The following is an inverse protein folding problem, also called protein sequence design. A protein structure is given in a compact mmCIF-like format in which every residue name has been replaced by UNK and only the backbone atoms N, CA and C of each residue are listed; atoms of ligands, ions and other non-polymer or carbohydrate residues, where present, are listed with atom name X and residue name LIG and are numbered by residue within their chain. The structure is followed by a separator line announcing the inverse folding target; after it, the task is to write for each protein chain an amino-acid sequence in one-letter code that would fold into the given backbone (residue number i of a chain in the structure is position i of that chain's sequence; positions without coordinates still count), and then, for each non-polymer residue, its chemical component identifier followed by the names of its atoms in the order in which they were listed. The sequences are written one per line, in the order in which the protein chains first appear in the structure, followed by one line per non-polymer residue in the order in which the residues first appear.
data_IF_231583281538
#
_entry.id   IF_231583281538
#
_cell.length_a   1.000
_cell.length_b   1.000
_cell.length_c   1.000
_cell.angle_alpha   90.00
_cell.angle_beta   90.00
_cell.angle_gamma   90.00
#
_symmetry.space_group_name_H-M   'P 1'
#
loop_
_entity.id
_entity.type
_entity.pdbx_description
1 polymer ?
#
# COMPACT_ATOMS: atom_id res chain seq x y z
N UNK A 1 -15.77 -9.63 -0.09
CA UNK A 1 -15.28 -10.77 -0.96
C UNK A 1 -13.80 -10.79 0.02
N UNK A 2 -13.71 -12.23 0.80
CA UNK A 2 -12.05 -11.94 1.43
C UNK A 2 -10.93 -12.07 0.66
N UNK A 3 -9.92 -11.63 0.87
CA UNK A 3 -8.96 -11.12 -0.17
C UNK A 3 -7.94 -12.38 -0.13
N UNK A 4 -8.03 -13.18 1.46
CA UNK A 4 -7.48 -14.04 1.80
C UNK A 4 -7.66 -15.69 0.42
N UNK A 5 -8.59 -15.54 0.88
CA UNK A 5 -9.80 -16.45 -0.07
C UNK A 5 -9.07 -17.09 -1.72
N UNK A 6 -8.94 -15.54 -2.12
CA UNK A 6 -9.39 -15.07 -3.30
C UNK A 6 -7.66 -15.21 -3.97
N UNK A 7 -6.63 -14.68 -3.33
CA UNK A 7 -5.28 -15.30 -3.28
C UNK A 7 -4.91 -16.42 -3.22
N UNK A 8 -5.35 -17.16 -2.21
CA UNK A 8 -5.03 -18.57 -2.36
C UNK A 8 -5.66 -19.41 -2.57
N UNK A 9 -6.12 -19.30 -3.51
CA UNK A 9 -7.45 -19.56 -4.68
C UNK A 9 -5.93 -19.53 -6.15
N UNK A 10 -5.63 -18.78 -6.25
CA UNK A 10 -4.39 -18.62 -6.94
C UNK A 10 -3.07 -19.03 -6.50
N UNK A 11 -3.07 -19.87 -5.60
CA UNK A 11 -2.27 -20.19 -4.91
C UNK A 11 -0.99 -19.50 -4.41
N UNK A 12 -1.30 -18.28 -3.79
CA UNK A 12 -0.66 -17.29 -3.00
C UNK A 12 0.24 -16.59 -3.56
N UNK A 13 1.11 -15.38 -3.18
CA UNK A 13 1.92 -14.54 -3.49
C UNK A 13 3.29 -13.95 -2.93
N UNK A 14 4.61 -14.01 -3.56
CA UNK A 14 5.59 -13.57 -3.08
C UNK A 14 5.55 -12.28 -2.31
N UNK A 15 5.15 -11.32 -2.63
CA UNK A 15 5.50 -10.06 -2.25
C UNK A 15 3.80 -9.43 -1.68
N UNK A 16 3.45 -8.95 -0.19
CA UNK A 16 2.50 -8.40 0.09
C UNK A 16 3.07 -6.60 0.47
N UNK A 17 2.67 -5.58 0.35
CA UNK A 17 2.98 -4.22 0.66
C UNK A 17 1.81 -3.84 1.30
N UNK A 18 1.96 -3.94 2.85
CA UNK A 18 0.47 -3.87 3.49
C UNK A 18 0.83 -2.25 4.40
N UNK A 19 -0.18 -1.73 4.53
CA UNK A 19 -0.09 -0.09 5.16
C UNK A 19 -1.44 -0.44 6.58
N UNK A 20 -2.16 -1.32 6.14
CA UNK A 20 -3.26 -1.59 7.22
C UNK A 20 -2.87 -2.61 8.75
N UNK A 21 -1.79 -3.45 8.34
CA UNK A 21 -1.22 -3.99 9.90
C UNK A 21 -1.85 -5.35 10.22
N UNK A 22 -2.51 -4.59 11.74
CA UNK A 22 -3.09 -5.56 12.79
C UNK A 22 -4.13 -6.88 11.99
N UNK A 23 -5.06 -5.75 11.76
CA UNK A 23 -6.30 -6.90 11.22
C UNK A 23 -5.89 -7.97 10.02
N UNK A 24 -5.11 -7.41 9.17
CA UNK A 24 -4.61 -8.34 7.87
C UNK A 24 -3.42 -9.16 8.47
N UNK A 25 -2.63 -8.70 9.21
CA UNK A 25 -1.40 -9.39 9.45
C UNK A 25 -1.66 -10.98 9.44
N UNK A 26 -2.24 -11.49 9.66
CA UNK A 26 -2.39 -13.12 9.85
C UNK A 26 -3.12 -13.38 8.37
N UNK A 27 -3.67 -12.77 8.08
CA UNK A 27 -4.26 -13.38 6.84
C UNK A 27 -2.93 -13.08 5.81
N UNK A 28 -2.12 -11.81 5.73
CA UNK A 28 -0.74 -11.35 4.67
C UNK A 28 -0.10 -12.95 5.07
N UNK A 29 0.17 -13.56 5.96
CA UNK A 29 1.21 -14.63 6.13
C UNK A 29 0.63 -15.93 5.85
N UNK A 30 -0.97 -15.86 5.73
CA UNK A 30 -1.05 -17.34 5.47
C UNK A 30 -0.97 -17.18 3.42
N UNK A 31 -1.34 -16.27 2.71
CA UNK A 31 -0.94 -15.68 1.72
C UNK A 31 0.25 -15.91 0.73
N UNK A 32 1.34 -15.80 1.54
CA UNK A 32 2.55 -15.53 1.02
C UNK A 32 2.69 -17.26 1.23
N UNK A 33 3.58 -17.05 -0.57
CA UNK A 33 4.52 -17.92 -0.69
C UNK A 33 5.36 -18.45 0.30
N UNK A 34 6.09 -19.99 0.31
CA UNK A 34 7.20 -19.83 1.01
C UNK A 34 8.73 -19.13 0.33
N UNK A 35 9.33 -18.41 1.25
CA UNK A 35 10.11 -17.56 1.11
C UNK A 35 9.53 -15.80 0.41
N UNK A 36 8.77 -15.95 0.89
CA UNK A 36 7.83 -14.60 0.38
C UNK A 36 7.69 -13.78 1.95
N UNK A 37 7.52 -11.93 0.97
CA UNK A 37 8.29 -11.07 2.02
C UNK A 37 6.91 -10.60 2.17
N UNK A 38 6.65 -10.06 3.53
CA UNK A 38 5.56 -8.75 3.59
C UNK A 38 6.48 -7.47 4.40
N UNK A 39 5.81 -6.05 3.43
CA UNK A 39 6.67 -5.43 3.66
C UNK A 39 5.49 -4.35 4.52
N UNK A 40 5.82 -3.95 5.48
CA UNK A 40 4.84 -2.83 6.44
C UNK A 40 5.33 -1.41 6.01
N UNK A 41 4.23 -0.22 5.24
CA UNK A 41 4.26 0.45 5.28
C UNK A 41 3.91 1.69 6.41
N UNK A 42 2.61 1.24 7.11
CA UNK A 42 1.98 2.27 8.03
C UNK A 42 1.20 0.73 8.98
N UNK A 43 0.54 1.62 9.69
CA UNK A 43 -0.45 0.05 10.96
C UNK A 43 -1.60 1.19 11.18
N UNK A 44 -2.45 1.41 9.40
CA UNK A 44 -3.78 2.14 9.61
C UNK A 44 -5.04 1.73 10.71
N UNK A 45 -4.71 0.19 10.74
CA UNK A 45 -5.85 -0.73 11.19
C UNK A 45 -5.14 -1.38 12.65
N UNK A 46 -4.35 -0.44 12.88
CA UNK A 46 -3.90 -0.55 14.10
C UNK A 46 -2.61 -1.50 14.36
N UNK A 47 -1.56 -1.10 15.40
CA UNK A 47 -0.38 -1.92 15.92
C UNK A 47 0.18 -3.23 16.38
N UNK A 48 -1.18 -3.94 16.95
CA UNK A 48 -0.84 -4.82 17.68
C UNK A 48 -1.89 -6.06 17.33
N UNK A 49 -0.98 -6.87 17.36
CA UNK A 49 -1.61 -8.32 16.77
C UNK A 49 -1.40 -9.35 18.28
N UNK A 50 -2.56 -9.82 18.28
CA UNK A 50 -3.11 -10.29 19.54
C UNK A 50 -2.92 -11.81 19.53
N UNK A 51 -3.12 -12.11 18.38
CA UNK A 51 -2.72 -13.68 18.50
C UNK A 51 -1.74 -13.98 16.94
N UNK A 52 -0.02 -14.69 17.19
CA UNK A 52 0.10 -14.99 16.02
C UNK A 52 1.43 -16.13 16.60
N UNK A 53 1.39 -17.63 15.36
CA UNK A 53 2.11 -18.75 15.49
C UNK A 53 3.06 -18.48 15.02
N UNK A 54 4.54 -18.55 15.48
CA UNK A 54 5.88 -17.89 15.13
C UNK A 54 6.16 -19.47 14.10
N UNK A 55 5.50 -20.01 14.40
CA UNK A 55 6.01 -21.60 13.15
C UNK A 55 5.52 -21.19 11.86
N UNK A 56 4.78 -20.61 11.60
CA UNK A 56 4.33 -20.31 10.23
C UNK A 56 4.98 -19.19 9.26
N UNK A 57 6.02 -18.55 10.42
CA UNK A 57 7.34 -17.90 9.70
C UNK A 57 8.32 -18.46 9.31
N UNK A 58 8.51 -19.56 10.37
CA UNK A 58 9.67 -20.91 10.20
C UNK A 58 8.81 -21.43 8.95
N UNK A 59 7.95 -22.21 8.85
CA UNK A 59 7.64 -22.99 7.67
C UNK A 59 7.60 -22.63 6.51
N UNK A 60 7.36 -21.20 6.42
CA UNK A 60 7.36 -20.79 4.92
C UNK A 60 8.59 -19.92 4.61
N UNK A 61 9.88 -19.87 5.31
CA UNK A 61 10.86 -19.52 5.86
C UNK A 61 10.90 -17.55 4.87
N UNK A 62 9.91 -17.02 5.73
CA UNK A 62 9.23 -15.58 5.63
C UNK A 62 10.08 -14.58 5.91
N UNK A 63 10.02 -13.57 5.12
CA UNK A 63 10.73 -12.09 5.33
C UNK A 63 9.77 -11.27 5.95
N UNK A 64 9.53 -10.39 7.16
CA UNK A 64 9.02 -9.86 7.44
C UNK A 64 10.14 -8.21 8.05
N UNK A 65 9.72 -7.11 6.88
CA UNK A 65 9.70 -5.75 6.93
C UNK A 65 9.47 -4.43 6.85
N UNK A 66 9.83 -3.59 7.90
CA UNK A 66 8.95 -2.63 7.67
C UNK A 66 9.91 -1.32 7.30
N UNK A 67 8.96 -0.36 6.50
CA UNK A 67 9.48 0.78 6.35
C UNK A 67 9.02 2.22 6.38
N UNK A 68 9.20 3.53 6.62
CA UNK A 68 8.59 4.77 7.26
C UNK A 68 9.62 5.57 6.24
N UNK A 69 8.98 6.14 5.71
CA UNK A 69 9.52 7.90 5.00
C UNK A 69 9.75 9.04 5.77
N UNK A 70 8.71 9.59 7.01
CA UNK A 70 8.69 10.45 7.69
C UNK A 70 10.07 10.42 8.42
N UNK A 71 10.31 9.53 9.05
CA UNK A 71 11.06 9.40 10.42
C UNK A 71 12.61 9.00 9.69
N UNK A 72 12.83 9.35 7.90
CA UNK A 72 14.16 9.24 7.40
C UNK A 72 15.10 10.52 7.35
N UNK A 73 16.52 10.68 7.29
CA UNK A 73 17.02 11.88 7.09
C UNK A 73 16.47 12.43 5.53
N UNK A 74 16.45 14.11 6.01
CA UNK A 74 16.19 14.82 4.78
C UNK A 74 17.04 14.29 3.59
N UNK A 75 18.55 14.45 3.72
CA UNK A 75 19.18 14.09 2.49
C UNK A 75 18.39 12.36 1.98
N UNK A 76 17.94 11.75 2.77
CA UNK A 76 17.93 10.07 2.82
C UNK A 76 16.73 10.65 1.70
N UNK A 77 15.29 10.88 2.22
CA UNK A 77 14.00 11.39 1.35
C UNK A 77 14.30 12.21 0.12
N UNK A 78 15.70 12.73 -0.23
CA UNK A 78 16.11 13.94 -1.26
C UNK A 78 16.52 12.97 -2.64
N UNK A 79 17.16 12.14 -1.80
CA UNK A 79 17.94 10.81 -2.77
C UNK A 79 16.67 9.69 -3.18
N UNK A 80 15.98 9.23 -2.55
CA UNK A 80 15.15 8.71 -2.93
C UNK A 80 14.04 9.01 -3.63
N UNK A 81 13.65 10.14 -3.74
CA UNK A 81 13.00 11.26 -4.49
C UNK A 81 13.38 11.25 -5.76
N UNK A 82 14.79 11.71 -5.94
CA UNK A 82 15.62 11.88 -7.47
C UNK A 82 15.48 10.20 -7.63
N UNK A 83 15.77 9.67 -7.43
CA UNK A 83 16.04 8.14 -7.55
C UNK A 83 14.93 7.24 -8.16
N UNK A 84 13.65 7.93 -7.67
CA UNK A 84 12.20 7.66 -8.10
C UNK A 84 11.69 8.43 -9.18
N UNK A 85 12.12 9.80 -9.70
CA UNK A 85 11.53 10.63 -10.32
C UNK A 85 12.29 9.84 -11.17
N UNK A 86 13.81 9.51 -11.52
CA UNK A 86 15.06 9.31 -12.26
C UNK A 86 13.89 7.84 -13.13
N UNK A 87 13.65 7.00 -12.23
CA UNK A 87 12.89 5.83 -12.81
C UNK A 87 11.46 6.24 -13.23
N UNK A 88 10.71 6.76 -12.44
CA UNK A 88 9.18 6.86 -12.79
C UNK A 88 8.98 7.78 -14.15
N UNK A 89 9.43 8.94 -13.99
CA UNK A 89 9.03 9.96 -14.76
C UNK A 89 8.86 9.83 -16.12
N UNK A 90 10.01 8.51 -16.83
CA UNK A 90 10.20 7.96 -18.07
C UNK A 90 9.24 6.95 -18.14
N UNK A 91 8.10 6.75 -17.44
CA UNK A 91 6.99 5.62 -17.51
C UNK A 91 5.67 5.71 -17.76
N UNK A 92 5.40 7.37 -16.65
CA UNK A 92 4.53 8.26 -16.55
C UNK A 92 4.55 9.17 -18.19
N UNK A 93 5.47 9.41 -18.73
CA UNK A 93 5.55 9.94 -20.37
C UNK A 93 4.94 9.10 -21.16
N UNK A 94 5.49 7.65 -21.57
CA UNK A 94 5.07 6.93 -22.23
C UNK A 94 4.36 6.09 -22.20
N UNK A 95 3.04 6.65 -20.82
CA UNK A 95 2.06 5.73 -20.34
C UNK A 95 2.24 4.68 -19.82
N UNK A 96 2.93 4.19 -19.47
CA UNK A 96 3.47 2.40 -18.83
C UNK A 96 3.21 2.55 -17.41
N UNK A 97 3.24 3.90 -16.94
CA UNK A 97 2.74 4.02 -15.58
C UNK A 97 1.37 5.17 -15.63
N UNK A 98 0.35 4.59 -15.15
CA UNK A 98 -0.85 5.90 -15.08
C UNK A 98 -1.66 5.68 -14.08
N UNK A 99 -1.48 6.77 -13.30
CA UNK A 99 -2.26 7.33 -11.91
C UNK A 99 -4.06 6.80 -12.00
N UNK A 100 -4.58 6.08 -11.52
CA UNK A 100 -6.05 5.56 -11.65
C UNK A 100 -6.42 6.80 -11.02
N UNK A 101 -7.35 7.80 -11.19
CA UNK A 101 -8.13 8.83 -10.84
C UNK A 101 -9.68 8.46 -10.67
N UNK A 102 -9.94 8.53 -9.58
CA UNK A 102 -11.43 8.31 -9.54
C UNK A 102 -12.30 9.37 -10.02
N UNK A 103 -11.86 10.18 -9.11
CA UNK A 103 -13.04 11.35 -9.52
C UNK A 103 -11.94 12.63 -9.48
N UNK A 104 -12.06 14.04 -10.43
CA UNK A 104 -11.85 15.34 -10.10
C UNK A 104 -12.93 16.02 -9.83
N UNK A 105 -12.90 17.08 -7.96
CA UNK A 105 -14.16 17.96 -8.28
C UNK A 105 -13.36 19.51 -8.06
N UNK A 106 -13.60 20.25 -8.53
CA UNK A 106 -13.44 21.87 -8.47
C UNK A 106 -12.78 21.71 -7.07
N UNK A 107 -11.92 23.19 -6.53
CA UNK A 107 -11.57 23.02 -5.50
C UNK A 107 -12.89 23.83 -4.49
N UNK A 108 -13.69 24.29 -5.00
CA UNK A 108 -14.74 24.99 -4.15
C UNK A 108 -15.76 23.57 -3.54
N UNK A 109 -15.66 22.30 -4.21
CA UNK A 109 -15.95 21.14 -3.62
C UNK A 109 -15.29 20.42 -3.06
N UNK A 110 -14.44 20.75 -2.10
CA UNK A 110 -13.15 19.86 -1.61
C UNK A 110 -13.81 18.93 -0.24
N UNK A 111 -15.22 19.56 0.47
CA UNK A 111 -16.17 18.79 1.24
C UNK A 111 -16.56 17.44 0.89
N UNK A 112 -17.10 17.67 -0.84
CA UNK A 112 -17.57 16.83 -1.22
C UNK A 112 -16.53 15.48 -1.55
N UNK A 113 -15.38 15.83 -2.17
CA UNK A 113 -14.14 15.01 -1.88
C UNK A 113 -13.70 14.02 -0.95
N UNK A 114 -13.88 15.04 -0.24
CA UNK A 114 -13.67 14.46 1.56
C UNK A 114 -14.43 13.47 2.16
N UNK A 115 -15.85 13.86 1.71
CA UNK A 115 -16.93 12.86 2.16
C UNK A 115 -17.09 11.57 1.05
N UNK A 116 -16.46 11.44 0.06
CA UNK A 116 -16.24 10.40 -0.44
C UNK A 116 -14.90 9.54 -0.55
N UNK A 117 -13.98 10.38 -0.48
CA UNK A 117 -12.87 9.55 0.63
C UNK A 117 -13.34 8.70 1.72
N UNK A 118 -13.75 9.49 2.68
CA UNK A 118 -14.05 8.77 3.79
C UNK A 118 -15.15 7.96 4.06
N UNK A 119 -16.10 7.53 2.84
CA UNK A 119 -17.20 6.75 2.83
C UNK A 119 -16.39 5.59 2.04
N UNK A 120 -15.35 5.32 1.50
CA UNK A 120 -14.25 4.08 1.25
C UNK A 120 -15.19 3.83 -0.19
N UNK A 121 -15.54 4.74 -0.74
CA UNK A 121 -16.20 4.33 -2.44
C UNK A 121 -15.49 4.67 -3.53
N UNK A 122 -14.24 5.47 -2.94
CA UNK A 122 -13.14 5.77 -4.24
C UNK A 122 -12.51 4.44 -4.97
N UNK A 123 -12.12 4.07 -6.22
CA UNK A 123 -11.33 3.70 -6.55
C UNK A 123 -10.21 4.56 -7.30
N UNK A 124 -8.94 4.47 -6.02
CA UNK A 124 -7.74 5.45 -7.30
C UNK A 124 -7.87 6.98 -6.52
N UNK A 125 -7.30 8.03 -6.98
CA UNK A 125 -7.43 9.09 -6.24
C UNK A 125 -8.35 10.18 -7.05
N UNK A 126 -8.32 10.89 -5.50
CA UNK A 126 -9.60 12.14 -5.97
C UNK A 126 -8.90 13.10 -5.96
N UNK A 127 -8.94 13.86 -7.37
CA UNK A 127 -8.14 15.14 -7.64
C UNK A 127 -8.67 16.32 -7.04
N UNK A 128 -8.68 17.34 -6.54
CA UNK A 128 -9.02 18.49 -6.73
C UNK A 128 -7.93 19.78 -7.77
N UNK A 129 -9.15 20.35 -8.64
CA UNK A 129 -8.73 21.65 -9.41
C UNK A 129 -8.93 22.38 -9.37
N UNK A 130 -7.31 23.50 -9.33
CA UNK A 130 -7.86 25.00 -8.73
C UNK A 130 -8.14 25.81 -9.94
N UNK A 131 -8.96 25.88 -10.18
CA UNK A 131 -9.19 27.00 -11.38
C UNK A 131 -8.68 28.45 -11.34
N UNK A 132 -7.48 28.74 -12.17
CA UNK A 132 -6.84 30.01 -12.11
C UNK A 132 -7.87 31.42 -12.86
#
# INVERSE_FOLDING_TARGET
QDFEEVINEHGGVDVIIDFIAAPYFNKNINCLRTDGRLVMLAALGGPKVEAFNLLKLLSKRLQITASTLRSRSRDYQINLTKEFAEFALPLFEREALRPVVDKVYPWAEVSQAHRRMESNQNAGKIVLRIES
#
